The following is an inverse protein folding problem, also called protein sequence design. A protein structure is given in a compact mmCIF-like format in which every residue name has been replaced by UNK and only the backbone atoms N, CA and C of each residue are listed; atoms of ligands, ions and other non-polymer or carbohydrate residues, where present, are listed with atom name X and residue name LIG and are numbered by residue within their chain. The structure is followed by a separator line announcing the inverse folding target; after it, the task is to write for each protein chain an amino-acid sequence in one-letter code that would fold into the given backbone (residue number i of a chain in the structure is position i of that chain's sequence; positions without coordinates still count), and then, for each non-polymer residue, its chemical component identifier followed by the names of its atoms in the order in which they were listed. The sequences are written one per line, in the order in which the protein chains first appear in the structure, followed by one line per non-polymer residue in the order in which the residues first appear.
data_IF_031686407505
#
_entry.id   IF_031686407505
#
_cell.length_a   1.000
_cell.length_b   1.000
_cell.length_c   1.000
_cell.angle_alpha   90.00
_cell.angle_beta   90.00
_cell.angle_gamma   90.00
#
_symmetry.space_group_name_H-M   'P 1'
#
loop_
_entity.id
_entity.type
_entity.pdbx_description
1 polymer ?
#
# COMPACT_ATOMS: atom_id res chain seq x y z
N UNK A 1 7.61 1.01 7.02
CA UNK A 1 6.99 0.21 5.56
C UNK A 1 6.09 -0.61 6.15
N UNK A 2 4.53 -0.18 6.22
CA UNK A 2 3.67 -1.12 6.49
C UNK A 2 3.33 -2.00 5.61
N UNK A 3 2.53 -2.97 6.40
CA UNK A 3 2.21 -4.40 5.65
C UNK A 3 0.52 -4.36 5.53
N UNK A 4 0.08 -4.23 4.61
CA UNK A 4 -1.41 -4.05 4.77
C UNK A 4 -2.20 -5.23 3.74
N UNK A 5 -3.19 -6.02 4.65
CA UNK A 5 -3.86 -6.90 3.76
C UNK A 5 -4.95 -6.72 2.68
N UNK A 6 -5.13 -6.93 1.34
CA UNK A 6 -5.81 -7.11 0.61
C UNK A 6 -7.41 -7.65 0.95
N UNK A 7 -8.21 -7.39 1.89
CA UNK A 7 -9.77 -8.51 1.67
C UNK A 7 -10.73 -7.89 0.97
N UNK A 8 -10.52 -6.84 0.46
CA UNK A 8 -11.37 -5.79 -0.46
C UNK A 8 -11.38 -6.62 -1.74
N UNK A 9 -10.58 -7.51 -2.02
CA UNK A 9 -10.21 -7.71 -3.70
C UNK A 9 -11.66 -9.69 -3.12
N UNK A 10 -12.05 -9.78 -4.49
CA UNK A 10 -13.26 -11.30 -4.55
C UNK A 10 -12.34 -12.00 -3.65
N UNK A 11 -12.89 -12.53 -2.53
CA UNK A 11 -12.30 -13.70 -1.88
C UNK A 11 -13.28 -14.74 -1.54
N UNK A 12 -13.14 -16.08 -1.23
CA UNK A 12 -14.16 -16.76 -0.94
C UNK A 12 -13.61 -17.08 0.40
N UNK A 13 -15.10 -17.74 1.09
CA UNK A 13 -14.75 -18.18 2.56
C UNK A 13 -14.54 -17.02 4.15
N UNK A 14 -13.97 -17.22 5.16
CA UNK A 14 -13.24 -16.43 6.23
C UNK A 14 -12.15 -16.33 6.06
N UNK A 15 -11.61 -14.98 6.59
CA UNK A 15 -10.63 -14.22 6.32
C UNK A 15 -9.62 -15.15 7.49
N UNK A 16 -8.15 -15.36 6.92
CA UNK A 16 -7.33 -16.20 8.34
C UNK A 16 -6.91 -14.94 9.11
N UNK A 17 -5.96 -15.14 9.73
CA UNK A 17 -5.28 -13.47 10.55
C UNK A 17 -4.37 -13.94 9.79
N UNK A 18 -3.21 -12.59 9.29
CA UNK A 18 -2.34 -12.07 8.63
C UNK A 18 -1.56 -11.12 9.80
N UNK A 19 -0.41 -11.11 9.45
CA UNK A 19 0.91 -10.03 10.33
C UNK A 19 0.77 -8.70 9.40
N UNK A 20 -0.75 -8.69 9.26
CA UNK A 20 -0.93 -7.35 8.86
C UNK A 20 -0.90 -5.86 9.69
N UNK A 21 -0.13 -4.37 9.48
CA UNK A 21 -0.80 -3.31 10.26
C UNK A 21 -2.03 -2.91 9.98
N UNK A 22 -2.14 -3.14 8.60
CA UNK A 22 -3.78 -2.87 8.43
C UNK A 22 -4.55 -3.42 7.40
N UNK A 23 -5.98 -3.46 7.72
CA UNK A 23 -6.54 -4.66 6.60
C UNK A 23 -7.39 -3.47 5.66
N UNK A 24 -7.30 -3.60 4.56
CA UNK A 24 -8.22 -2.88 3.40
C UNK A 24 -9.82 -4.02 3.08
N UNK A 25 -10.54 -3.83 3.90
CA UNK A 25 -11.97 -4.54 3.65
C UNK A 25 -12.29 -3.68 2.52
N UNK A 26 -13.69 -4.77 2.41
CA UNK A 26 -14.80 -4.25 0.92
C UNK A 26 -16.12 -3.36 2.16
N UNK A 27 -16.73 -2.15 1.55
CA UNK A 27 -17.84 -1.92 2.16
C UNK A 27 -18.82 -2.48 2.37
N UNK A 28 -19.35 -2.98 3.66
CA UNK A 28 -20.71 -3.78 4.02
C UNK A 28 -19.77 -4.51 4.94
N UNK A 29 -18.29 -5.13 4.42
CA UNK A 29 -18.39 -6.59 5.52
C UNK A 29 -17.71 -6.02 6.80
N UNK A 30 -17.42 -7.11 7.84
CA UNK A 30 -17.42 -7.14 8.68
C UNK A 30 -16.05 -6.84 9.62
N UNK A 31 -15.50 -6.48 10.36
CA UNK A 31 -14.09 -6.62 10.75
C UNK A 31 -13.93 -7.53 11.33
N UNK A 32 -12.91 -8.76 11.34
CA UNK A 32 -12.60 -9.51 12.14
C UNK A 32 -12.04 -9.35 13.35
N UNK A 33 -12.14 -9.96 14.60
CA UNK A 33 -11.70 -9.78 15.35
C UNK A 33 -10.45 -9.43 16.07
N UNK A 34 -9.44 -10.55 14.78
CA UNK A 34 -7.77 -9.99 15.04
C UNK A 34 -7.34 -9.21 14.42
N UNK A 35 -8.37 -8.14 13.68
CA UNK A 35 -7.69 -6.76 12.74
C UNK A 35 -7.81 -5.65 14.14
N UNK A 36 -6.80 -4.82 13.95
CA UNK A 36 -7.18 -4.06 14.55
C UNK A 36 -6.63 -2.64 13.81
N UNK A 37 -6.33 -2.54 12.75
CA UNK A 37 -7.21 -1.35 12.06
C UNK A 37 -7.55 -1.71 10.48
N UNK A 38 -8.05 -0.92 10.43
CA UNK A 38 -9.07 -1.58 9.46
C UNK A 38 -9.86 -0.57 8.41
N UNK A 39 -9.86 -0.35 6.83
CA UNK A 39 -10.00 0.95 5.90
C UNK A 39 -11.07 0.19 5.08
N UNK A 40 -12.00 0.43 4.12
CA UNK A 40 -12.81 0.24 3.73
C UNK A 40 -12.72 0.89 2.34
N UNK A 41 -12.39 0.05 1.16
CA UNK A 41 -12.52 0.23 -0.29
C UNK A 41 -14.28 0.46 -0.68
N UNK A 42 -14.17 1.50 -1.47
CA UNK A 42 -15.87 1.91 -2.21
C UNK A 42 -15.21 1.22 -3.79
N UNK A 43 -16.26 1.00 -4.57
CA UNK A 43 -15.95 0.71 -5.90
C UNK A 43 -15.69 1.90 -6.73
N UNK A 44 -15.99 2.59 -5.95
CA UNK A 44 -15.74 4.34 -6.79
C UNK A 44 -14.01 4.43 -6.60
N UNK A 45 -13.70 3.50 -5.74
CA UNK A 45 -12.09 3.77 -5.60
C UNK A 45 -11.43 4.85 -4.06
N UNK A 46 -12.69 5.68 -3.62
CA UNK A 46 -12.53 6.17 -2.24
C UNK A 46 -11.90 4.68 -1.40
N UNK A 47 -11.70 5.37 -0.32
CA UNK A 47 -10.82 4.47 0.47
C UNK A 47 -11.27 4.94 1.82
N UNK A 48 -12.40 4.53 2.62
CA UNK A 48 -12.75 5.22 3.91
C UNK A 48 -12.12 4.79 4.86
N UNK A 49 -12.54 5.28 6.67
CA UNK A 49 -12.11 4.99 7.89
C UNK A 49 -12.99 4.25 8.66
N UNK A 50 -12.94 3.90 9.47
CA UNK A 50 -14.41 2.94 10.30
C UNK A 50 -15.37 3.88 10.69
N UNK A 51 -14.93 5.13 10.38
CA UNK A 51 -16.35 5.80 10.75
C UNK A 51 -16.73 6.82 9.86
N UNK A 52 -16.45 6.19 8.58
CA UNK A 52 -16.96 6.12 6.80
C UNK A 52 -16.57 7.70 6.53
N UNK A 53 -15.29 8.28 7.05
CA UNK A 53 -14.80 9.40 6.67
C UNK A 53 -13.66 9.15 5.24
N UNK A 54 -13.40 9.68 4.17
CA UNK A 54 -12.69 9.76 3.23
C UNK A 54 -11.51 9.81 3.71
N UNK A 55 -10.36 8.91 3.45
CA UNK A 55 -9.23 9.13 4.00
C UNK A 55 -8.14 8.46 2.81
N UNK A 56 -8.73 8.09 1.54
CA UNK A 56 -8.10 8.06 0.25
C UNK A 56 -8.32 7.56 -0.80
N UNK A 57 -7.46 7.20 -1.52
CA UNK A 57 -8.35 7.01 -3.02
C UNK A 57 -7.20 6.13 -3.63
N UNK A 58 -7.85 4.96 -4.27
CA UNK A 58 -7.50 3.62 -5.44
C UNK A 58 -7.30 4.49 -6.55
N UNK A 59 -5.73 4.31 -7.38
CA UNK A 59 -5.64 4.67 -8.48
C UNK A 59 -4.87 3.85 -9.25
N UNK A 60 -5.17 3.36 -10.20
CA UNK A 60 -4.32 2.53 -11.51
C UNK A 60 -3.17 3.89 -12.05
N UNK A 61 -2.29 3.57 -11.70
CA UNK A 61 -1.17 4.15 -12.83
C UNK A 61 -0.53 3.61 -13.96
N UNK A 62 -0.93 2.71 -14.68
CA UNK A 62 -0.52 1.97 -15.65
C UNK A 62 -0.57 2.87 -16.91
N UNK A 63 -1.35 3.94 -17.10
CA UNK A 63 -1.59 5.03 -18.14
C UNK A 63 -0.64 6.36 -17.55
N UNK A 64 -0.92 7.21 -18.70
CA UNK A 64 -0.63 8.61 -18.38
C UNK A 64 -1.35 9.16 -17.10
N UNK A 65 -2.78 9.27 -17.79
CA UNK A 65 -3.96 9.87 -17.11
C UNK A 65 -3.83 9.41 -15.14
N UNK A 66 -3.96 8.44 -15.44
CA UNK A 66 -3.82 7.53 -14.13
C UNK A 66 -2.43 8.06 -13.35
N UNK A 67 -1.41 8.07 -13.66
CA UNK A 67 -0.38 9.02 -13.19
C UNK A 67 -0.59 10.26 -12.71
N UNK A 68 -0.88 11.54 -13.51
CA UNK A 68 -1.47 12.71 -13.63
C UNK A 68 -2.31 12.35 -12.38
N UNK A 69 -3.54 11.96 -12.23
CA UNK A 69 -4.74 11.65 -11.32
C UNK A 69 -3.94 11.35 -9.56
N UNK A 70 -2.82 11.12 -9.82
CA UNK A 70 -2.54 10.63 -8.51
C UNK A 70 -1.24 11.36 -8.12
N UNK A 71 -0.53 12.15 -8.94
CA UNK A 71 0.02 12.79 -8.24
C UNK A 71 -0.89 14.29 -8.33
N UNK A 72 -1.95 14.81 -8.50
CA UNK A 72 -3.09 15.81 -8.27
C UNK A 72 -3.74 15.10 -6.69
N UNK A 73 -3.32 14.15 -6.28
CA UNK A 73 -4.01 13.37 -4.70
C UNK A 73 -3.13 14.02 -3.81
N UNK A 74 -1.55 13.81 -4.47
CA UNK A 74 -0.53 14.11 -3.44
C UNK A 74 -0.80 15.86 -2.38
N UNK A 75 -0.95 15.74 -1.40
CA UNK A 75 -1.26 16.23 -0.56
C UNK A 75 -2.43 16.67 -0.17
N UNK A 76 -3.50 16.29 -0.96
CA UNK A 76 -4.98 15.97 -0.75
C UNK A 76 -5.50 15.20 0.02
N UNK A 77 -5.46 14.23 -0.12
CA UNK A 77 -5.82 12.80 1.02
C UNK A 77 -4.52 12.14 1.81
N UNK A 78 -4.80 11.34 2.90
CA UNK A 78 -3.98 10.46 3.66
C UNK A 78 -2.90 9.74 2.98
N UNK A 79 -3.79 8.61 2.20
CA UNK A 79 -3.35 7.72 1.22
C UNK A 79 -4.21 7.50 -0.20
N UNK A 80 -2.93 7.53 -0.78
CA UNK A 80 -3.48 6.99 -2.35
C UNK A 80 -2.31 5.62 -2.57
N UNK A 81 -3.46 4.39 -2.45
CA UNK A 81 -3.64 3.10 -3.24
C UNK A 81 -2.97 3.14 -4.77
N UNK A 82 -2.02 2.76 -5.08
CA UNK A 82 -1.16 2.69 -6.55
C UNK A 82 -1.66 1.15 -7.12
N UNK A 83 -2.15 1.10 -8.16
CA UNK A 83 -2.08 -0.83 -8.55
C UNK A 83 -1.72 -0.11 -10.37
N UNK A 84 -0.59 -1.09 -10.96
CA UNK A 84 -0.22 -1.39 -11.73
C UNK A 84 0.37 -2.57 -12.08
N UNK A 85 0.03 -3.48 -13.60
CA UNK A 85 0.66 -4.47 -13.94
C UNK A 85 1.63 -4.42 -14.48
N UNK A 86 2.86 -3.42 -13.98
CA UNK A 86 4.50 -4.06 -14.37
C UNK A 86 4.84 -2.44 -13.13
N UNK A 87 5.55 -2.73 -11.82
CA UNK A 87 5.99 -2.05 -11.20
C UNK A 87 7.27 -1.61 -11.40
N UNK A 88 7.98 -2.24 -12.69
CA UNK A 88 9.54 -1.87 -12.89
C UNK A 88 9.19 -0.24 -13.69
N UNK A 89 8.55 0.36 -14.19
CA UNK A 89 8.13 1.41 -15.11
C UNK A 89 8.49 2.45 -14.16
N UNK A 90 9.05 4.16 -14.65
CA UNK A 90 9.38 4.84 -14.03
C UNK A 90 8.52 5.80 -12.88
N UNK A 91 6.99 5.87 -13.13
CA UNK A 91 6.02 6.32 -12.37
C UNK A 91 6.20 6.17 -11.01
N UNK A 92 6.25 5.15 -10.32
CA UNK A 92 6.40 4.92 -9.07
C UNK A 92 7.56 6.07 -8.53
N UNK A 93 8.28 5.73 -9.13
CA UNK A 93 9.71 6.98 -8.50
C UNK A 93 9.06 8.25 -8.35
N UNK A 94 8.69 8.33 -9.60
CA UNK A 94 8.24 9.96 -9.87
C UNK A 94 7.11 10.62 -8.59
N UNK A 95 5.91 9.48 -8.27
CA UNK A 95 5.31 9.91 -7.85
C UNK A 95 5.63 9.67 -5.88
N UNK A 96 6.63 8.92 -5.73
CA UNK A 96 7.62 8.53 -4.39
C UNK A 96 8.51 9.71 -4.03
N UNK A 97 8.72 10.57 -5.03
CA UNK A 97 9.20 11.95 -5.17
C UNK A 97 8.66 13.34 -4.91
N UNK A 98 7.67 13.61 -5.08
CA UNK A 98 6.34 14.27 -5.11
C UNK A 98 5.61 13.74 -3.87
N UNK A 99 5.31 13.03 -3.10
CA UNK A 99 4.98 12.76 -1.66
C UNK A 99 5.37 13.01 -1.09
N UNK A 100 6.88 13.37 -0.75
CA UNK A 100 7.87 13.75 -0.05
C UNK A 100 7.47 15.20 1.06
N UNK A 101 7.52 14.78 2.15
CA UNK A 101 6.82 16.32 3.23
C UNK A 101 5.65 16.52 2.87
N UNK A 102 4.79 16.07 1.92
CA UNK A 102 3.35 16.65 1.61
C UNK A 102 2.22 15.50 2.42
N UNK A 103 2.52 14.96 3.39
CA UNK A 103 1.76 14.44 4.50
C UNK A 103 0.64 13.59 3.61
N UNK A 104 0.68 12.90 2.40
CA UNK A 104 0.19 11.79 1.82
C UNK A 104 1.00 10.44 2.00
N UNK A 105 0.45 9.42 2.31
CA UNK A 105 1.45 8.46 2.05
C UNK A 105 0.69 7.53 0.97
N UNK A 106 1.70 6.53 0.29
CA UNK A 106 1.80 5.84 -1.14
C UNK A 106 1.43 4.46 -1.03
N UNK A 107 0.48 3.64 -1.18
CA UNK A 107 0.43 2.31 -1.02
C UNK A 107 0.45 1.41 -2.30
N UNK A 108 1.65 0.28 -2.20
CA UNK A 108 1.62 -0.26 -3.62
C UNK A 108 0.97 -1.59 -3.26
N UNK A 109 -0.11 -1.77 -4.34
CA UNK A 109 -0.84 -3.23 -4.75
C UNK A 109 0.37 -4.18 -5.16
N UNK A 110 0.84 -4.95 -4.94
CA UNK A 110 1.30 -6.16 -4.98
C UNK A 110 1.17 -7.62 -5.18
N UNK A 111 1.26 -7.82 -6.62
CA UNK A 111 0.34 -9.08 -6.97
C UNK A 111 1.98 -10.43 -7.61
N UNK A 112 3.30 -9.92 -7.02
CA UNK A 112 3.97 -11.12 -7.10
C UNK A 112 5.00 -10.62 -6.31
N UNK A 113 6.21 -11.56 -6.03
CA UNK A 113 7.18 -11.47 -5.52
C UNK A 113 8.56 -10.57 -5.47
N UNK A 114 8.55 -10.29 -7.14
CA UNK A 114 9.48 -9.62 -7.91
C UNK A 114 9.14 -8.03 -7.86
N UNK A 115 7.78 -7.53 -7.42
CA UNK A 115 7.21 -6.72 -7.44
C UNK A 115 7.42 -5.79 -6.05
N UNK A 116 7.49 -7.01 -5.26
CA UNK A 116 7.78 -6.29 -3.40
C UNK A 116 9.04 -5.57 -3.38
N UNK A 117 10.19 -5.72 -3.93
CA UNK A 117 11.14 -5.04 -3.91
C UNK A 117 11.69 -4.28 -4.75
N UNK A 118 11.01 -4.30 -5.85
CA UNK A 118 10.80 -2.59 -6.92
C UNK A 118 10.14 -1.59 -6.16
N UNK A 119 8.94 -1.89 -5.32
CA UNK A 119 8.29 -1.03 -4.79
C UNK A 119 8.91 -0.68 -3.15
N UNK A 120 9.49 -1.15 -2.88
CA UNK A 120 9.71 -1.23 -1.44
C UNK A 120 10.87 -0.08 -1.29
N UNK A 121 11.89 -0.28 -2.62
CA UNK A 121 13.33 0.81 -2.78
C UNK A 121 12.87 1.54 -3.96
N UNK A 122 11.73 2.22 -3.98
CA UNK A 122 11.70 3.15 -5.29
C UNK A 122 12.31 4.19 -4.88
N UNK A 123 13.35 4.97 -5.23
CA UNK A 123 14.41 5.69 -5.11
C UNK A 123 14.54 5.95 -3.59
N UNK A 124 14.87 4.71 -3.09
CA UNK A 124 15.75 4.52 -1.99
C UNK A 124 15.30 4.40 -0.75
N UNK A 125 13.51 5.44 -0.88
CA UNK A 125 12.58 5.66 -0.04
C UNK A 125 11.66 4.78 -0.36
N UNK A 126 11.35 4.39 -1.40
CA UNK A 126 10.12 3.25 -1.17
C UNK A 126 8.71 4.21 -0.98
N UNK A 127 7.87 3.36 -1.28
CA UNK A 127 6.35 3.26 -0.58
C UNK A 127 6.41 3.38 0.90
N UNK A 128 5.38 3.93 1.41
CA UNK A 128 5.15 3.83 3.24
C UNK A 128 4.22 2.67 2.83
N UNK A 129 3.77 1.76 2.71
CA UNK A 129 3.31 0.13 2.51
C UNK A 129 3.13 -0.53 1.54
N UNK A 130 2.92 -1.62 2.21
CA UNK A 130 2.39 -2.56 0.45
C UNK A 130 0.82 -3.02 1.08
N UNK A 131 0.08 -3.33 -0.47
CA UNK A 131 -1.04 -3.96 -0.53
C UNK A 131 -0.71 -5.18 -0.67
N UNK A 132 -0.80 -5.99 0.00
CA UNK A 132 -0.71 -7.60 -0.27
C UNK A 132 -2.14 -8.38 -0.67
N UNK A 133 -1.80 -9.31 -1.05
CA UNK A 133 -3.23 -10.49 -1.75
C UNK A 133 -2.86 -11.52 -0.86
N UNK A 134 -4.32 -12.05 -0.26
CA UNK A 134 -4.49 -13.29 0.76
C UNK A 134 -4.54 -14.36 0.15
N UNK A 135 -3.66 -15.01 1.14
CA UNK A 135 -3.19 -16.55 0.79
C UNK A 135 -1.85 -17.28 0.15
N UNK A 136 -1.11 -15.59 -0.08
CA UNK A 136 -0.01 -15.87 -0.58
C UNK A 136 1.23 -15.82 -0.19
N UNK A 137 1.82 -16.96 0.73
CA UNK A 137 2.51 -17.04 1.69
C UNK A 137 3.94 -16.59 1.54
N UNK A 138 4.31 -17.04 -0.02
CA UNK A 138 5.51 -16.46 -0.54
C UNK A 138 5.58 -14.77 -0.50
N UNK A 139 4.32 -14.53 -1.24
CA UNK A 139 5.05 -13.13 -0.98
C UNK A 139 5.04 -11.94 0.52
N UNK A 140 3.89 -12.10 1.56
CA UNK A 140 3.98 -12.25 2.57
C UNK A 140 5.45 -12.11 3.64
N UNK A 141 6.40 -13.68 3.40
CA UNK A 141 7.78 -13.60 3.53
C UNK A 141 8.49 -12.72 3.06
N UNK A 142 8.52 -12.45 1.65
CA UNK A 142 8.69 -11.94 0.86
C UNK A 142 9.20 -9.98 1.77
N UNK A 143 7.54 -9.89 1.62
CA UNK A 143 7.48 -8.37 2.10
C UNK A 143 7.95 -7.93 3.30
N UNK A 144 7.70 -9.22 4.55
CA UNK A 144 8.30 -9.22 5.81
C UNK A 144 9.76 -8.99 5.82
N UNK A 145 10.48 -10.05 4.95
CA UNK A 145 11.91 -9.82 4.87
C UNK A 145 12.32 -8.53 4.73
N UNK A 146 11.70 -7.86 3.56
CA UNK A 146 11.88 -6.56 3.09
C UNK A 146 11.63 -5.20 3.66
N UNK A 147 10.69 -5.34 4.64
CA UNK A 147 10.19 -4.69 5.72
C UNK A 147 11.18 -4.51 6.21
N UNK A 148 11.75 -5.36 7.12
CA UNK A 148 12.95 -5.57 7.89
C UNK A 148 13.99 -4.89 7.54
N UNK A 149 14.89 -4.85 6.28
CA UNK A 149 15.73 -4.92 5.95
C UNK A 149 15.49 -3.17 5.33
N UNK A 150 14.34 -2.66 5.03
CA UNK A 150 14.44 -1.35 5.19
C UNK A 150 14.17 -0.34 6.26
N UNK A 151 13.66 -1.07 7.62
CA UNK A 151 13.91 -0.51 8.90
C UNK A 151 15.84 -0.42 9.27
N UNK A 152 16.46 -1.54 9.26
CA UNK A 152 17.82 -1.78 9.55
C UNK A 152 18.57 -0.47 8.49
N UNK A 153 18.54 -0.60 7.22
CA UNK A 153 18.95 0.52 6.53
C UNK A 153 18.57 1.86 7.20
N UNK A 154 17.52 2.35 7.32
CA UNK A 154 17.23 3.75 8.23
C UNK A 154 18.05 3.87 9.71
N UNK A 155 18.14 2.92 10.05
CA UNK A 155 18.77 3.00 11.76
C UNK A 155 20.45 2.67 11.24
N UNK A 156 20.96 2.33 10.14
CA UNK A 156 22.04 2.33 9.62
C UNK A 156 22.16 4.57 9.24
N UNK A 157 21.91 4.58 8.63
CA UNK A 157 21.53 5.76 8.16
C UNK A 157 21.69 6.82 9.29
N UNK A 158 20.69 6.80 10.37
CA UNK A 158 20.67 7.59 11.43
C UNK A 158 21.98 7.27 12.33
N UNK A 159 22.55 6.49 12.48
CA UNK A 159 23.75 6.06 13.56
C UNK A 159 24.84 7.09 12.83
N UNK A 160 25.17 7.24 11.38
CA UNK A 160 26.03 7.80 11.01
C UNK A 160 26.07 9.02 11.26
N UNK A 161 25.01 9.98 11.37
CA UNK A 161 24.84 11.36 11.84
C UNK A 161 24.74 11.45 13.64
#
# INVERSE_FOLDING_TARGET
MELWLDAASARKGPLDPHPADRVLLATGDSIPNWVDSALFACDDGRILDTSTHPVGVHVDIGDSEGQEAAKALIGMVSWVVLTTGDWQMIPLENLVAASQGSGTKLVARIDSNQAVRGAAFALETGVDALLLPPNDAEIWTSAQIIAAERLASRSKGEEIL
#
